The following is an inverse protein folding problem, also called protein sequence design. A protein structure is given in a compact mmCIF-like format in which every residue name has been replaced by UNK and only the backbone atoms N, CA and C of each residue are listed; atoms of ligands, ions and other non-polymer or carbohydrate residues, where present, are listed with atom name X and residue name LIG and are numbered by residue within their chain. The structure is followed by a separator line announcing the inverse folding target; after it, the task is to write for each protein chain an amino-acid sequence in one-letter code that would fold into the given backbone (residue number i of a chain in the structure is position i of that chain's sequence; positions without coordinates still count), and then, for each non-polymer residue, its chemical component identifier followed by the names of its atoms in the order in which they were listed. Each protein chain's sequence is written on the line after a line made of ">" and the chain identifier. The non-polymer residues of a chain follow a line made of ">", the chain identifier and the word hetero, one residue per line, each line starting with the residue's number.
data_IF_701075032477
#
_entry.id   IF_701075032477
#
_cell.length_a   1.000
_cell.length_b   1.000
_cell.length_c   1.000
_cell.angle_alpha   90.00
_cell.angle_beta   90.00
_cell.angle_gamma   90.00
#
_symmetry.space_group_name_H-M   'P 1'
#
loop_
_entity.id
_entity.type
_entity.pdbx_description
1 polymer ?
#
# COMPACT_ATOMS: atom_id res chain seq x y z
N UNK A 1 21.35 23.46 -37.63
CA UNK A 1 21.72 22.64 -37.46
C UNK A 1 20.93 21.91 -35.93
N UNK A 2 19.80 20.50 -36.50
CA UNK A 2 19.01 20.42 -35.45
C UNK A 2 19.84 18.90 -35.43
N UNK A 3 20.40 19.14 -33.49
CA UNK A 3 21.30 17.96 -33.06
C UNK A 3 20.29 16.80 -32.49
N UNK A 4 20.66 16.02 -33.62
CA UNK A 4 19.86 14.49 -33.26
C UNK A 4 20.18 14.15 -31.75
N UNK A 5 19.22 13.75 -30.73
CA UNK A 5 19.86 13.29 -29.41
C UNK A 5 18.98 11.82 -29.26
N UNK A 6 19.75 11.21 -28.42
CA UNK A 6 18.93 9.69 -28.04
C UNK A 6 18.17 9.42 -27.27
N UNK A 7 16.80 9.07 -27.61
CA UNK A 7 15.80 9.01 -26.81
C UNK A 7 15.78 7.63 -26.57
N UNK A 8 15.79 6.75 -25.46
CA UNK A 8 15.41 5.97 -24.84
C UNK A 8 13.54 5.37 -24.88
N UNK A 9 13.64 4.51 -25.79
CA UNK A 9 12.09 4.18 -25.60
C UNK A 9 11.75 2.81 -25.21
N UNK A 10 10.71 2.70 -24.32
CA UNK A 10 10.82 1.21 -23.70
C UNK A 10 8.98 0.97 -23.83
N UNK A 11 8.59 -0.23 -23.96
CA UNK A 11 7.48 -0.71 -23.60
C UNK A 11 7.35 -1.81 -22.76
N UNK A 12 6.13 -2.12 -21.99
CA UNK A 12 6.59 -3.20 -21.35
C UNK A 12 6.46 -4.98 -21.39
N UNK A 13 5.95 -4.75 -22.87
CA UNK A 13 6.02 -5.81 -23.57
C UNK A 13 6.92 -6.43 -24.61
N UNK A 14 7.23 -5.17 -25.20
CA UNK A 14 7.89 -5.29 -26.40
C UNK A 14 9.78 -4.76 -26.17
N UNK A 15 10.08 -4.54 -24.46
CA UNK A 15 11.49 -4.29 -24.32
C UNK A 15 11.67 -2.64 -24.69
N UNK A 16 13.25 -2.20 -24.75
CA UNK A 16 13.98 -0.97 -24.88
C UNK A 16 14.86 -1.33 -26.01
N UNK A 17 14.41 0.26 -26.94
CA UNK A 17 15.30 0.53 -27.66
C UNK A 17 15.71 2.03 -28.00
N UNK A 18 16.95 2.50 -28.02
CA UNK A 18 17.22 3.21 -28.69
C UNK A 18 17.14 4.19 -30.27
N UNK A 19 16.40 5.15 -29.58
CA UNK A 19 15.80 5.91 -31.04
C UNK A 19 16.05 7.32 -31.02
N UNK A 20 17.07 7.65 -32.38
CA UNK A 20 17.63 9.26 -32.05
C UNK A 20 16.81 10.11 -32.96
N UNK A 21 16.00 11.02 -32.39
CA UNK A 21 15.14 12.09 -32.57
C UNK A 21 15.96 13.18 -32.68
N UNK A 22 15.28 14.17 -33.88
CA UNK A 22 16.01 15.48 -33.87
C UNK A 22 14.71 16.75 -33.17
N UNK A 23 13.66 16.27 -32.27
CA UNK A 23 12.85 16.89 -31.48
C UNK A 23 11.44 17.15 -32.27
N UNK A 24 11.16 16.54 -33.68
CA UNK A 24 10.10 16.06 -34.22
C UNK A 24 9.24 15.40 -33.64
N UNK A 25 7.96 15.25 -33.08
CA UNK A 25 7.28 14.25 -33.05
C UNK A 25 6.66 13.34 -33.90
N UNK A 26 6.31 13.16 -35.07
CA UNK A 26 5.63 12.89 -36.01
C UNK A 26 7.08 11.56 -36.54
N UNK A 27 7.91 12.53 -36.69
CA UNK A 27 9.35 11.81 -37.16
C UNK A 27 9.39 10.47 -35.78
N UNK A 28 9.55 10.92 -35.11
CA UNK A 28 10.26 9.95 -33.39
C UNK A 28 8.94 8.56 -34.01
N UNK A 29 7.34 8.90 -33.44
CA UNK A 29 6.27 8.53 -33.95
C UNK A 29 6.62 7.55 -34.73
N UNK A 30 6.77 7.83 -36.37
CA UNK A 30 7.18 6.86 -37.13
C UNK A 30 8.35 5.81 -36.92
N UNK A 31 9.10 6.30 -36.21
CA UNK A 31 10.43 5.83 -35.87
C UNK A 31 10.21 4.66 -34.95
N UNK A 32 9.09 5.04 -33.87
CA UNK A 32 8.58 3.88 -33.03
C UNK A 32 8.24 3.10 -33.72
N UNK A 33 7.08 2.88 -34.44
CA UNK A 33 6.54 2.32 -35.29
C UNK A 33 7.44 1.58 -36.19
N UNK A 34 8.06 1.66 -36.62
CA UNK A 34 8.93 0.91 -37.65
C UNK A 34 9.86 0.17 -36.96
N UNK A 35 10.60 1.02 -35.36
CA UNK A 35 11.48 0.13 -34.77
C UNK A 35 10.98 -1.36 -33.85
N UNK A 36 9.64 -0.56 -33.71
CA UNK A 36 8.96 -1.78 -32.75
C UNK A 36 7.95 -3.23 -33.36
N UNK A 37 8.06 -2.42 -34.62
CA UNK A 37 7.41 -3.23 -36.08
C UNK A 37 5.64 -3.43 -35.35
N UNK A 38 5.14 -2.08 -35.41
CA UNK A 38 3.69 -1.88 -35.14
C UNK A 38 2.74 -1.90 -35.80
N UNK A 39 1.82 -1.67 -35.85
CA UNK A 39 0.90 -1.67 -37.26
C UNK A 39 0.33 0.14 -37.34
N UNK A 40 0.13 0.65 -39.16
CA UNK A 40 -0.55 1.49 -38.77
C UNK A 40 -1.64 2.04 -38.05
N UNK A 41 -2.45 1.23 -37.84
CA UNK A 41 -3.96 1.21 -36.97
C UNK A 41 -3.85 1.25 -35.65
N UNK A 42 -2.54 1.17 -35.56
CA UNK A 42 -2.40 0.74 -33.60
C UNK A 42 -2.55 2.39 -33.21
N UNK A 43 -3.09 2.57 -32.09
CA UNK A 43 -3.24 3.89 -31.38
C UNK A 43 -1.91 3.99 -30.20
N UNK A 44 -1.10 4.61 -30.15
CA UNK A 44 -0.02 5.07 -29.35
C UNK A 44 -0.46 5.89 -28.22
N UNK A 45 0.16 5.52 -26.91
CA UNK A 45 0.02 7.04 -25.95
C UNK A 45 1.59 6.57 -25.39
N UNK A 46 2.10 7.78 -25.67
CA UNK A 46 3.61 8.17 -24.58
C UNK A 46 3.53 9.07 -23.50
N UNK A 47 4.04 7.61 -22.41
CA UNK A 47 4.40 8.28 -20.94
C UNK A 47 5.79 8.72 -20.76
N UNK A 48 6.35 9.71 -19.74
CA UNK A 48 7.23 9.77 -19.21
C UNK A 48 7.87 8.48 -18.58
N UNK A 49 8.84 8.00 -17.71
CA UNK A 49 9.60 7.03 -16.60
C UNK A 49 8.76 7.41 -15.12
N UNK A 50 8.34 8.63 -15.07
CA UNK A 50 6.92 8.89 -14.18
C UNK A 50 5.77 9.01 -14.35
N UNK A 51 5.31 8.48 -15.60
CA UNK A 51 4.13 8.53 -15.75
C UNK A 51 3.50 9.54 -17.10
N UNK A 52 3.62 10.50 -16.68
CA UNK A 52 3.15 11.78 -17.18
C UNK A 52 3.41 11.69 -18.38
N UNK A 53 2.13 12.26 -19.50
CA UNK A 53 1.63 11.83 -20.69
C UNK A 53 2.55 12.76 -21.15
N UNK A 54 3.35 12.58 -22.67
CA UNK A 54 3.46 13.08 -23.13
C UNK A 54 3.74 13.01 -24.75
N UNK A 55 2.84 14.33 -25.48
CA UNK A 55 2.46 14.86 -26.65
C UNK A 55 3.09 15.61 -27.17
N UNK A 56 3.00 16.05 -28.40
CA UNK A 56 3.56 16.84 -29.26
C UNK A 56 4.10 18.21 -28.55
N UNK A 57 3.38 18.58 -27.56
CA UNK A 57 4.17 20.46 -27.34
C UNK A 57 4.93 19.42 -26.15
N UNK A 58 4.97 18.75 -25.41
CA UNK A 58 5.96 18.33 -24.78
C UNK A 58 7.10 17.77 -24.94
N UNK A 59 7.03 16.82 -25.54
CA UNK A 59 7.88 16.07 -26.53
C UNK A 59 9.14 16.86 -26.99
N UNK A 60 9.52 17.80 -27.47
CA UNK A 60 10.52 18.91 -27.88
C UNK A 60 11.10 19.29 -26.26
N UNK A 61 10.70 19.11 -25.31
CA UNK A 61 11.07 20.30 -24.19
C UNK A 61 12.02 19.11 -23.35
N UNK A 62 10.63 17.85 -23.76
CA UNK A 62 11.53 16.80 -23.02
C UNK A 62 13.24 16.17 -23.92
N UNK A 63 13.13 15.99 -25.07
CA UNK A 63 13.90 15.82 -25.56
C UNK A 63 15.33 17.36 -25.40
N UNK A 64 14.85 18.27 -25.39
CA UNK A 64 16.24 19.40 -25.35
C UNK A 64 16.59 19.40 -23.89
N UNK A 65 16.51 18.66 -22.86
CA UNK A 65 16.97 18.60 -21.73
C UNK A 65 18.36 18.06 -22.17
N UNK A 66 19.18 17.74 -20.70
CA UNK A 66 20.43 17.49 -20.79
C UNK A 66 20.51 15.46 -20.34
N UNK A 67 20.61 14.80 -21.32
CA UNK A 67 20.72 13.43 -20.72
C UNK A 67 19.92 12.57 -21.21
N UNK A 68 19.99 11.26 -21.43
CA UNK A 68 18.66 10.49 -22.58
C UNK A 68 17.51 9.64 -21.53
N UNK A 69 16.78 10.60 -22.16
CA UNK A 69 15.05 10.57 -21.92
C UNK A 69 14.70 9.05 -22.11
N UNK A 70 14.12 8.73 -20.86
CA UNK A 70 13.27 7.30 -20.81
C UNK A 70 11.51 7.80 -21.47
N UNK A 71 11.02 7.23 -22.13
CA UNK A 71 10.08 7.65 -22.96
C UNK A 71 9.41 6.07 -22.78
N UNK A 72 8.17 6.03 -21.96
CA UNK A 72 7.54 4.66 -22.27
C UNK A 72 6.08 4.35 -23.17
N UNK A 73 6.13 3.60 -24.56
CA UNK A 73 5.04 4.04 -25.05
C UNK A 73 4.22 2.83 -25.04
N UNK A 74 2.87 2.64 -25.06
CA UNK A 74 1.41 2.21 -24.15
C UNK A 74 0.79 1.80 -26.10
N UNK A 75 0.37 0.43 -25.97
CA UNK A 75 -0.68 0.24 -26.61
C UNK A 75 -1.91 0.28 -26.42
N UNK A 76 -3.11 0.72 -27.05
CA UNK A 76 -4.73 1.29 -26.51
C UNK A 76 -5.27 -0.56 -26.42
N UNK A 77 -4.71 -1.49 -27.12
CA UNK A 77 -5.22 -2.80 -26.98
C UNK A 77 -4.31 -3.88 -26.29
N UNK A 78 -3.34 -3.69 -25.64
CA UNK A 78 -2.57 -3.99 -24.48
C UNK A 78 -2.97 -3.72 -23.02
N UNK A 79 -4.21 -3.32 -23.31
CA UNK A 79 -4.78 -2.72 -21.74
C UNK A 79 -5.51 -3.82 -20.96
N UNK A 80 -5.43 -5.09 -21.24
CA UNK A 80 -5.46 -6.15 -20.81
C UNK A 80 -4.73 -6.44 -19.86
N UNK A 81 -4.32 -5.97 -18.85
CA UNK A 81 -4.18 -6.17 -17.84
C UNK A 81 -4.44 -6.81 -16.53
N UNK A 82 -4.59 -7.72 -16.76
CA UNK A 82 -5.34 -9.36 -16.41
C UNK A 82 -5.42 -8.67 -14.54
N UNK A 83 -6.42 -8.84 -13.51
CA UNK A 83 -6.89 -8.92 -12.44
C UNK A 83 -6.08 -9.53 -11.38
N UNK A 84 -5.48 -9.12 -10.66
CA UNK A 84 -4.76 -9.63 -9.43
C UNK A 84 -6.06 -9.59 -8.09
N UNK A 85 -6.37 -10.97 -8.42
CA UNK A 85 -6.97 -11.68 -7.10
C UNK A 85 -6.00 -11.28 -6.13
N UNK A 86 -6.00 -10.53 -5.11
CA UNK A 86 -5.51 -10.29 -3.70
C UNK A 86 -5.86 -11.28 -2.67
N UNK A 87 -7.33 -12.33 -2.94
CA UNK A 87 -7.41 -12.73 -2.07
C UNK A 87 -6.71 -14.57 -2.18
N UNK A 88 -5.12 -14.69 -1.72
CA UNK A 88 -4.85 -16.22 -1.21
C UNK A 88 -5.41 -15.80 -0.04
N UNK A 89 -6.39 -16.88 -0.26
CA UNK A 89 -6.77 -17.68 1.62
C UNK A 89 -5.73 -18.57 1.66
N UNK A 90 -5.50 -18.14 3.31
CA UNK A 90 -4.40 -18.78 3.75
C UNK A 90 -5.39 -19.95 4.55
N UNK A 91 -6.18 -20.38 4.17
CA UNK A 91 -6.33 -21.55 5.26
C UNK A 91 -5.70 -22.92 5.47
N UNK A 92 -4.45 -22.13 6.40
CA UNK A 92 -3.68 -23.17 7.34
C UNK A 92 -2.99 -22.32 8.36
N UNK A 93 -3.89 -22.68 9.48
CA UNK A 93 -3.39 -21.99 11.20
C UNK A 93 -1.77 -22.18 11.22
N UNK A 94 -0.97 -20.91 10.83
CA UNK A 94 0.56 -20.98 11.06
C UNK A 94 0.00 -19.82 12.13
N UNK A 95 0.10 -20.17 13.74
CA UNK A 95 0.04 -19.14 14.89
C UNK A 95 1.55 -18.30 14.68
N UNK A 96 1.31 -17.37 14.72
CA UNK A 96 2.60 -16.63 15.14
C UNK A 96 3.37 -16.35 16.89
N UNK A 97 3.84 -17.58 17.71
CA UNK A 97 3.99 -17.62 18.35
C UNK A 97 5.85 -16.61 18.41
N UNK A 98 6.25 -15.60 18.80
CA UNK A 98 7.44 -15.54 19.01
C UNK A 98 8.45 -16.65 19.89
N UNK A 99 9.66 -17.16 20.04
CA UNK A 99 10.24 -17.62 20.30
C UNK A 99 11.24 -17.11 21.83
N UNK A 100 11.06 -17.39 22.60
CA UNK A 100 11.34 -17.67 24.12
C UNK A 100 12.26 -18.26 23.84
N UNK A 101 13.15 -17.64 24.10
CA UNK A 101 14.81 -18.26 24.64
C UNK A 101 14.54 -19.93 25.12
N UNK A 102 14.93 -21.08 24.85
CA UNK A 102 14.65 -21.96 25.34
C UNK A 102 15.34 -23.39 24.31
N UNK A 103 16.61 -23.97 24.80
CA UNK A 103 17.18 -24.25 23.98
C UNK A 103 16.84 -26.12 24.03
N UNK A 104 15.79 -26.34 22.85
CA UNK A 104 15.88 -27.97 22.73
C UNK A 104 15.93 -28.04 21.32
N UNK A 105 16.87 -28.91 20.79
CA UNK A 105 17.59 -29.24 19.71
C UNK A 105 16.72 -30.03 18.40
N UNK A 106 16.66 -29.64 17.07
CA UNK A 106 16.45 -30.32 16.31
C UNK A 106 18.34 -29.73 15.56
N UNK A 107 18.99 -30.55 15.94
CA UNK A 107 20.61 -30.08 14.64
C UNK A 107 20.47 -30.69 13.66
N UNK A 108 20.40 -29.83 12.76
CA UNK A 108 20.97 -29.86 11.70
C UNK A 108 21.28 -28.32 11.19
N UNK A 109 22.71 -28.00 11.58
CA UNK A 109 23.79 -26.79 11.01
C UNK A 109 23.44 -27.04 9.38
N UNK A 110 22.63 -26.44 8.50
CA UNK A 110 22.86 -26.16 7.51
C UNK A 110 23.59 -25.04 6.76
N UNK A 111 24.69 -24.90 7.10
CA UNK A 111 26.32 -23.85 6.45
C UNK A 111 26.70 -24.53 5.67
N UNK A 112 26.52 -23.67 4.36
CA UNK A 112 27.34 -23.77 3.59
C UNK A 112 27.61 -24.56 1.93
N UNK A 113 26.72 -23.90 0.98
CA UNK A 113 25.98 -24.57 0.25
C UNK A 113 24.54 -23.90 0.27
N UNK A 114 24.17 -23.27 -0.84
CA UNK A 114 22.97 -22.93 -0.65
C UNK A 114 22.08 -23.79 -1.42
N UNK A 115 21.68 -24.73 -0.76
CA UNK A 115 21.02 -26.04 -2.00
C UNK A 115 19.40 -25.32 -2.03
N UNK A 116 18.84 -24.34 -2.79
CA UNK A 116 17.95 -23.58 -3.16
C UNK A 116 16.97 -24.50 -3.63
N UNK A 117 17.88 -24.94 -5.15
CA UNK A 117 17.58 -26.26 -6.00
C UNK A 117 16.25 -27.26 -4.79
N UNK A 118 16.85 -28.25 -3.84
CA UNK A 118 16.29 -29.14 -2.88
C UNK A 118 15.49 -28.53 -2.30
N UNK A 119 15.30 -27.50 -1.66
CA UNK A 119 14.34 -26.51 -1.31
C UNK A 119 13.34 -26.27 -2.31
N UNK A 120 13.44 -25.49 -3.28
CA UNK A 120 12.14 -25.69 -4.47
C UNK A 120 11.55 -26.65 -5.01
N UNK A 121 12.62 -27.66 -5.17
CA UNK A 121 12.13 -29.04 -5.39
C UNK A 121 10.88 -29.57 -4.30
N UNK A 122 11.53 -30.01 -3.08
CA UNK A 122 10.32 -29.94 -2.20
C UNK A 122 9.16 -29.45 -2.26
N UNK A 123 8.84 -28.27 -2.11
CA UNK A 123 8.18 -26.54 -2.23
C UNK A 123 7.34 -27.28 -3.39
N UNK A 124 7.44 -27.07 -4.81
CA UNK A 124 7.07 -28.02 -5.89
C UNK A 124 5.98 -29.26 -5.96
N UNK A 125 7.37 -30.45 -5.15
CA UNK A 125 6.51 -31.47 -4.59
C UNK A 125 5.16 -31.39 -3.88
N UNK A 126 5.70 -30.61 -2.82
CA UNK A 126 4.78 -30.44 -1.62
C UNK A 126 3.22 -29.58 -1.87
N UNK A 127 3.51 -28.90 -2.90
CA UNK A 127 2.07 -28.17 -3.16
C UNK A 127 2.04 -28.63 -4.45
N UNK A 128 0.65 -29.27 -4.71
CA UNK A 128 0.03 -30.00 -6.47
C UNK A 128 -0.29 -28.98 -7.67
N UNK A 129 -0.35 -27.78 -6.81
CA UNK A 129 -1.04 -26.55 -7.74
C UNK A 129 0.18 -25.64 -8.49
N UNK A 130 1.17 -25.89 -7.84
CA UNK A 130 2.83 -25.14 -7.95
C UNK A 130 3.17 -26.88 -9.13
N UNK A 131 3.41 -27.55 -8.30
CA UNK A 131 3.33 -28.52 -9.71
C UNK A 131 2.61 -28.44 -11.01
N UNK A 132 1.85 -28.62 -10.55
CA UNK A 132 0.64 -28.40 -12.39
C UNK A 132 1.22 -27.50 -13.14
N UNK A 133 1.72 -26.17 -12.36
CA UNK A 133 1.75 -25.18 -13.29
C UNK A 133 3.13 -25.59 -13.60
N UNK A 134 4.05 -26.01 -12.78
CA UNK A 134 5.99 -26.41 -13.21
C UNK A 134 5.86 -27.42 -14.42
N UNK A 135 5.24 -28.48 -14.19
CA UNK A 135 4.68 -29.17 -15.51
C UNK A 135 4.16 -28.87 -16.40
N UNK A 136 3.56 -27.64 -16.82
CA UNK A 136 2.54 -27.38 -17.75
C UNK A 136 3.90 -26.56 -18.48
N UNK A 137 4.58 -25.59 -17.57
CA UNK A 137 5.50 -24.76 -18.24
C UNK A 137 6.50 -25.68 -18.94
N UNK A 138 6.65 -26.66 -18.16
CA UNK A 138 8.05 -27.75 -19.14
C UNK A 138 6.81 -27.96 -20.14
N UNK A 139 6.10 -28.59 -20.49
CA UNK A 139 5.61 -29.09 -21.58
C UNK A 139 4.84 -28.12 -22.66
N UNK A 140 5.14 -26.86 -22.33
CA UNK A 140 4.38 -25.76 -23.15
C UNK A 140 6.08 -25.44 -23.91
N UNK A 141 6.78 -25.28 -23.11
CA UNK A 141 8.68 -25.04 -23.27
C UNK A 141 8.52 -23.24 -22.94
N UNK A 142 7.93 -22.66 -22.27
CA UNK A 142 7.80 -21.44 -21.69
C UNK A 142 6.71 -21.12 -20.45
N UNK A 143 6.80 -19.80 -19.56
CA UNK A 143 6.84 -19.39 -19.06
C UNK A 143 6.06 -18.02 -19.06
N UNK A 144 4.19 -18.05 -19.09
CA UNK A 144 3.57 -17.12 -19.32
C UNK A 144 3.34 -16.66 -17.90
N UNK A 145 2.71 -14.94 -18.27
CA UNK A 145 2.66 -14.16 -17.46
C UNK A 145 2.12 -14.74 -16.06
N UNK A 146 0.83 -15.36 -16.03
CA UNK A 146 0.14 -15.84 -15.33
C UNK A 146 0.96 -16.73 -14.28
N UNK A 147 1.26 -17.82 -15.18
CA UNK A 147 2.59 -18.78 -14.25
C UNK A 147 3.54 -18.23 -13.56
N UNK A 148 4.28 -17.39 -14.61
CA UNK A 148 5.39 -16.33 -13.62
C UNK A 148 5.23 -15.47 -12.60
N UNK A 149 3.84 -15.02 -12.42
CA UNK A 149 3.32 -14.68 -11.13
C UNK A 149 2.92 -15.43 -9.89
N UNK A 150 2.49 -16.29 -10.30
CA UNK A 150 2.18 -17.63 -9.45
C UNK A 150 3.65 -18.04 -8.96
N UNK A 151 4.48 -18.12 -9.84
CA UNK A 151 6.30 -19.08 -9.21
C UNK A 151 6.37 -18.03 -8.15
N UNK A 152 6.75 -16.86 -8.67
CA UNK A 152 7.36 -15.60 -8.23
C UNK A 152 7.01 -15.24 -7.05
N UNK A 153 5.43 -15.68 -6.45
CA UNK A 153 4.95 -15.44 -5.58
C UNK A 153 5.25 -16.61 -4.59
N UNK A 154 5.19 -17.91 -4.81
CA UNK A 154 5.57 -19.20 -4.48
C UNK A 154 6.76 -18.84 -3.16
N UNK A 155 7.95 -18.75 -4.47
CA UNK A 155 9.50 -19.18 -4.64
C UNK A 155 9.57 -18.12 -3.72
N UNK A 156 9.70 -16.48 -4.30
CA UNK A 156 10.20 -15.52 -3.19
C UNK A 156 10.00 -15.78 -1.49
N UNK A 157 8.52 -15.92 -1.22
CA UNK A 157 7.80 -16.33 -0.09
C UNK A 157 8.83 -17.16 0.51
N UNK A 158 9.32 -18.74 0.11
CA UNK A 158 10.21 -19.26 0.23
C UNK A 158 11.67 -19.04 0.62
N UNK A 159 12.06 -18.18 -0.15
CA UNK A 159 13.43 -17.29 -0.20
C UNK A 159 13.39 -16.47 1.34
N UNK A 160 12.13 -15.95 1.39
CA UNK A 160 12.16 -14.78 2.87
C UNK A 160 12.10 -15.52 4.03
N UNK A 161 11.17 -17.03 4.25
CA UNK A 161 11.33 -17.69 4.93
C UNK A 161 12.90 -18.18 5.70
N UNK A 162 13.66 -18.62 4.42
CA UNK A 162 15.08 -19.01 5.12
C UNK A 162 16.36 -18.04 4.88
N UNK A 163 16.26 -16.67 4.47
CA UNK A 163 16.76 -15.95 4.07
C UNK A 163 16.75 -14.74 5.16
N UNK A 164 15.51 -14.64 5.57
CA UNK A 164 15.07 -13.30 6.11
C UNK A 164 14.25 -12.63 4.75
N UNK A 165 14.03 -11.37 5.18
CA UNK A 165 13.00 -10.40 4.49
C UNK A 165 14.17 -9.99 3.58
N UNK A 166 15.43 -8.98 4.17
CA UNK A 166 16.42 -8.63 2.86
C UNK A 166 17.18 -9.84 2.22
N UNK A 167 17.35 -10.64 1.64
CA UNK A 167 18.56 -11.53 0.89
C UNK A 167 19.26 -10.92 0.14
N UNK A 168 20.78 -10.96 0.70
CA UNK A 168 21.93 -10.59 -0.26
C UNK A 168 21.62 -10.71 -2.00
N UNK A 169 22.58 -9.40 -2.62
CA UNK A 169 22.38 -9.69 -3.64
C UNK A 169 23.21 -10.98 -4.61
N UNK A 170 23.94 -11.86 -3.76
CA UNK A 170 24.40 -13.24 -4.40
C UNK A 170 23.66 -14.11 -4.46
N UNK A 171 23.02 -13.95 -3.10
CA UNK A 171 21.55 -14.90 -2.65
C UNK A 171 20.36 -14.86 -3.48
N UNK A 172 20.16 -13.82 -4.18
CA UNK A 172 19.31 -13.79 -5.27
C UNK A 172 19.58 -14.10 -6.51
N UNK A 173 20.81 -13.68 -7.01
CA UNK A 173 21.80 -14.66 -8.00
C UNK A 173 21.29 -15.86 -7.87
N UNK A 174 21.92 -16.71 -6.82
CA UNK A 174 22.37 -18.26 -6.50
C UNK A 174 20.32 -18.69 -6.62
N UNK A 175 19.46 -17.96 -6.05
CA UNK A 175 18.05 -18.70 -6.25
C UNK A 175 17.52 -18.57 -7.72
N UNK A 176 18.10 -17.70 -8.21
CA UNK A 176 17.32 -17.15 -9.67
C UNK A 176 18.37 -18.47 -10.63
N UNK A 177 19.45 -18.64 -9.98
CA UNK A 177 19.79 -19.80 -10.53
C UNK A 177 19.24 -20.95 -10.85
N UNK A 178 19.03 -21.43 -9.67
CA UNK A 178 18.33 -22.72 -8.91
C UNK A 178 16.81 -22.82 -9.73
N UNK A 179 16.42 -21.76 -9.96
CA UNK A 179 14.90 -21.80 -10.23
C UNK A 179 14.80 -22.03 -11.59
N UNK A 180 15.91 -21.54 -12.29
CA UNK A 180 16.85 -22.26 -14.31
C UNK A 180 16.43 -23.80 -14.04
N UNK A 181 17.80 -23.64 -13.04
CA UNK A 181 17.60 -25.60 -12.52
C UNK A 181 16.46 -26.34 -13.04
N UNK A 182 15.20 -26.05 -12.18
CA UNK A 182 14.33 -26.79 -12.02
C UNK A 182 13.18 -26.53 -13.36
N UNK A 183 12.89 -24.88 -14.11
CA UNK A 183 12.36 -24.40 -14.82
C UNK A 183 13.29 -23.87 -16.20
N UNK A 184 14.11 -25.13 -17.07
CA UNK A 184 15.20 -24.55 -17.67
C UNK A 184 14.27 -23.73 -18.99
N UNK A 185 13.42 -23.61 -19.33
CA UNK A 185 12.48 -23.07 -20.29
C UNK A 185 12.26 -21.51 -19.87
N UNK A 186 12.19 -20.81 -18.59
CA UNK A 186 12.16 -19.83 -18.15
C UNK A 186 13.91 -19.09 -18.62
N UNK A 187 14.96 -19.88 -18.83
CA UNK A 187 16.17 -19.36 -19.29
C UNK A 187 16.21 -18.09 -20.72
N UNK A 188 16.80 -17.14 -20.20
CA UNK A 188 16.68 -15.98 -21.42
C UNK A 188 17.99 -16.57 -21.94
N UNK A 189 17.13 -16.53 -23.76
CA UNK A 189 18.89 -16.97 -24.81
C UNK A 189 19.37 -15.89 -25.34
N UNK A 190 19.34 -14.52 -24.85
CA UNK A 190 19.87 -13.14 -25.58
C UNK A 190 20.97 -13.06 -23.95
N UNK A 191 21.35 -14.01 -23.18
CA UNK A 191 21.88 -13.79 -21.63
C UNK A 191 23.00 -14.78 -21.42
N UNK A 192 24.57 -14.27 -21.28
CA UNK A 192 25.90 -15.00 -21.22
C UNK A 192 24.91 -16.07 -19.86
N UNK A 193 23.98 -15.63 -18.55
CA UNK A 193 23.64 -16.79 -17.30
C UNK A 193 22.01 -17.30 -18.02
N UNK A 194 21.22 -16.50 -18.79
CA UNK A 194 19.87 -16.20 -18.81
C UNK A 194 19.22 -16.18 -17.78
N UNK A 195 19.62 -15.48 -16.81
CA UNK A 195 19.24 -15.27 -15.34
C UNK A 195 18.33 -13.37 -15.64
N UNK A 196 18.49 -13.05 -16.43
CA UNK A 196 17.97 -11.86 -16.80
C UNK A 196 16.67 -10.82 -16.11
N UNK A 197 15.66 -12.24 -16.57
CA UNK A 197 14.03 -11.97 -16.65
C UNK A 197 14.42 -12.01 -15.00
N UNK A 198 14.41 -13.01 -14.51
CA UNK A 198 14.71 -13.37 -12.81
C UNK A 198 14.87 -12.41 -12.06
N UNK A 199 16.30 -12.23 -12.01
CA UNK A 199 17.49 -11.40 -11.64
C UNK A 199 18.53 -10.58 -12.64
N UNK A 200 18.28 -9.04 -12.35
CA UNK A 200 19.05 -8.26 -13.31
C UNK A 200 20.24 -7.70 -12.44
N UNK A 201 21.39 -8.09 -12.41
CA UNK A 201 22.29 -7.35 -11.58
C UNK A 201 22.53 -5.95 -11.85
N UNK A 202 22.48 -5.37 -13.11
CA UNK A 202 22.93 -4.12 -13.30
C UNK A 202 21.61 -3.63 -13.47
N UNK A 203 20.56 -3.33 -14.28
CA UNK A 203 19.23 -2.51 -13.61
C UNK A 203 18.64 -2.53 -12.30
N UNK A 204 18.57 -4.06 -11.98
CA UNK A 204 18.11 -4.04 -10.66
C UNK A 204 16.18 -4.22 -11.00
N UNK A 205 16.19 -4.75 -12.22
CA UNK A 205 14.84 -4.74 -12.29
C UNK A 205 14.19 -6.09 -12.74
N UNK A 206 14.60 -7.33 -12.32
CA UNK A 206 14.46 -8.84 -13.02
C UNK A 206 13.27 -9.38 -11.37
N UNK A 207 12.41 -10.01 -12.06
CA UNK A 207 10.82 -10.49 -11.22
C UNK A 207 10.80 -10.82 -9.67
N UNK A 208 12.31 -11.16 -9.25
CA UNK A 208 12.47 -11.51 -7.86
C UNK A 208 12.76 -10.25 -7.11
N UNK A 209 13.96 -9.51 -7.61
CA UNK A 209 14.49 -8.07 -7.32
C UNK A 209 12.82 -7.46 -6.96
N UNK A 210 11.83 -7.16 -7.96
CA UNK A 210 10.14 -6.66 -7.95
C UNK A 210 10.02 -6.97 -6.99
N UNK A 211 9.60 -8.62 -7.07
CA UNK A 211 8.65 -8.87 -5.59
C UNK A 211 9.25 -8.75 -4.45
N UNK A 212 10.22 -8.94 -3.92
CA UNK A 212 11.07 -8.28 -3.17
C UNK A 212 11.10 -7.07 -2.90
N UNK A 213 11.12 -5.72 -3.68
CA UNK A 213 11.13 -4.39 -3.24
C UNK A 213 9.89 -4.28 -3.07
N UNK A 214 9.08 -5.14 -3.61
CA UNK A 214 7.51 -4.87 -3.73
C UNK A 214 7.06 -5.57 -1.66
N UNK A 215 7.43 -6.33 -1.60
CA UNK A 215 7.64 -7.09 -0.05
C UNK A 215 8.41 -5.87 0.78
N UNK A 216 9.08 -5.57 0.26
CA UNK A 216 9.83 -4.54 0.85
C UNK A 216 8.97 -3.07 1.21
N UNK A 217 8.65 -2.82 0.53
CA UNK A 217 7.40 -1.14 0.68
C UNK A 217 6.68 -2.05 1.55
N UNK A 218 5.84 -2.95 1.28
CA UNK A 218 4.80 -3.62 2.61
C UNK A 218 4.68 -3.30 3.48
N UNK A 219 6.19 -4.51 3.71
CA UNK A 219 6.98 -4.69 5.42
C UNK A 219 7.31 -2.96 5.86
N UNK A 220 7.88 -2.24 4.97
CA UNK A 220 8.86 -1.22 5.38
C UNK A 220 7.78 -0.34 5.78
N UNK A 221 7.15 0.14 5.05
CA UNK A 221 5.97 1.52 5.22
C UNK A 221 4.97 1.03 6.51
N UNK A 222 4.49 0.36 6.52
CA UNK A 222 3.78 -0.18 8.04
C UNK A 222 4.81 0.33 8.81
N UNK A 223 6.12 -0.23 9.16
CA UNK A 223 6.70 -0.73 10.45
C UNK A 223 7.74 1.32 10.29
N UNK A 224 7.47 1.38 9.58
CA UNK A 224 7.95 3.05 9.21
C UNK A 224 6.94 4.38 9.35
N UNK A 225 5.49 4.44 9.83
CA UNK A 225 5.14 5.21 10.32
C UNK A 225 4.98 4.90 11.48
N UNK A 226 5.13 3.72 12.41
CA UNK A 226 5.01 3.69 13.77
C UNK A 226 6.36 4.19 14.34
N UNK A 227 7.68 3.83 13.31
CA UNK A 227 8.73 4.07 14.06
C UNK A 227 9.17 5.42 13.75
N UNK A 228 9.24 6.06 12.59
CA UNK A 228 9.23 7.73 12.45
C UNK A 228 8.49 8.52 13.62
N UNK A 229 7.21 7.86 14.03
CA UNK A 229 6.44 8.65 15.00
C UNK A 229 6.67 8.56 16.17
N UNK A 230 7.82 7.41 16.49
CA UNK A 230 8.57 7.13 17.60
C UNK A 230 9.41 7.88 18.35
N UNK A 231 10.17 8.31 16.70
CA UNK A 231 11.26 8.78 16.75
C UNK A 231 11.06 10.71 17.18
N UNK A 232 9.44 10.81 16.80
CA UNK A 232 9.41 12.09 16.63
C UNK A 232 8.54 12.70 18.19
N UNK A 233 7.63 11.62 18.70
CA UNK A 233 6.58 11.18 19.78
C UNK A 233 6.94 10.40 20.47
N UNK A 234 8.36 10.14 20.83
CA UNK A 234 8.80 9.32 21.95
C UNK A 234 7.87 8.25 23.45
N UNK A 235 7.62 9.87 24.07
CA UNK A 235 6.73 9.53 25.28
C UNK A 235 5.17 9.59 24.78
N UNK A 236 4.69 9.41 23.54
CA UNK A 236 3.08 9.20 23.30
C UNK A 236 2.65 8.30 22.40
N UNK A 237 3.54 7.40 22.08
CA UNK A 237 3.57 6.20 20.61
C UNK A 237 2.52 5.57 21.17
N UNK A 238 2.19 5.38 22.75
CA UNK A 238 1.35 4.12 22.61
C UNK A 238 0.29 4.64 23.55
N UNK A 239 0.31 5.63 23.65
CA UNK A 239 -0.98 6.55 24.12
C UNK A 239 -2.27 6.13 23.77
N UNK A 240 -2.74 6.23 22.13
CA UNK A 240 -3.84 6.10 22.29
C UNK A 240 -4.15 4.22 22.07
N UNK A 241 -2.81 3.50 21.73
CA UNK A 241 -3.34 2.13 22.07
C UNK A 241 -4.11 1.54 23.22
N UNK A 242 -2.94 2.23 24.04
CA UNK A 242 -2.96 2.11 25.49
C UNK A 242 -4.62 2.18 26.49
N UNK A 243 -4.84 3.63 25.82
CA UNK A 243 -5.95 4.26 26.40
C UNK A 243 -7.17 4.11 25.74
N UNK A 244 -7.52 3.97 24.42
CA UNK A 244 -8.33 3.79 23.42
C UNK A 244 -9.48 2.85 23.37
N UNK A 245 -8.90 1.83 23.76
CA UNK A 245 -10.32 0.46 24.13
C UNK A 245 -11.34 0.90 25.10
N UNK A 246 -10.41 1.20 26.14
CA UNK A 246 -11.15 1.77 27.23
C UNK A 246 -12.39 2.72 27.51
N UNK A 247 -11.64 3.53 26.70
CA UNK A 247 -12.32 5.02 26.38
C UNK A 247 -13.22 4.83 25.10
N UNK A 248 -13.14 4.10 24.68
CA UNK A 248 -14.36 3.65 22.99
C UNK A 248 -15.42 3.38 23.82
N UNK A 249 -15.40 2.12 24.91
CA UNK A 249 -16.09 1.20 24.89
C UNK A 249 -17.45 2.42 26.50
N UNK A 250 -16.26 2.67 27.43
CA UNK A 250 -17.20 3.84 28.21
C UNK A 250 -17.88 5.18 27.49
N UNK A 251 -17.36 5.46 25.87
CA UNK A 251 -17.51 6.28 25.74
C UNK A 251 -19.09 6.21 24.83
N UNK A 252 -18.91 5.42 24.39
CA UNK A 252 -20.66 4.64 23.82
C UNK A 252 -21.70 4.30 24.89
N UNK A 253 -21.46 4.09 25.97
CA UNK A 253 -22.56 3.84 27.12
C UNK A 253 -22.38 5.04 27.51
N UNK A 254 -22.01 6.22 27.84
CA UNK A 254 -22.21 7.12 29.12
C UNK A 254 -22.24 8.39 28.01
N UNK A 255 -22.10 8.50 26.62
CA UNK A 255 -22.80 9.25 25.74
C UNK A 255 -24.03 9.90 25.96
N UNK A 256 -24.94 9.29 26.53
CA UNK A 256 -26.50 9.85 26.39
C UNK A 256 -26.39 10.48 27.54
N UNK A 257 -25.60 10.16 28.42
CA UNK A 257 -25.90 10.60 30.00
C UNK A 257 -25.48 12.28 29.80
N UNK A 258 -24.90 12.73 29.10
CA UNK A 258 -24.49 13.90 28.89
C UNK A 258 -24.47 15.23 27.60
N UNK A 259 -24.98 14.13 26.90
CA UNK A 259 -25.33 14.85 25.45
C UNK A 259 -26.70 14.08 24.84
N UNK A 260 -27.84 15.01 25.07
CA UNK A 260 -28.84 14.58 24.46
C UNK A 260 -29.01 14.85 22.90
N UNK A 261 -28.59 15.58 22.21
CA UNK A 261 -28.40 16.27 21.16
C UNK A 261 -28.99 14.95 19.78
N UNK A 262 -30.55 15.53 19.06
CA UNK A 262 -31.14 14.68 18.33
C UNK A 262 -29.55 13.87 17.54
N UNK A 263 -28.72 14.18 16.85
CA UNK A 263 -27.89 13.53 16.30
C UNK A 263 -27.14 12.46 16.73
N UNK A 264 -26.92 12.83 18.40
CA UNK A 264 -25.69 11.93 18.99
C UNK A 264 -27.14 11.06 19.35
N UNK A 265 -28.25 11.19 19.83
CA UNK A 265 -29.12 10.21 19.72
C UNK A 265 -29.59 9.13 19.11
N UNK A 266 -29.88 9.98 17.75
CA UNK A 266 -29.94 9.52 16.56
C UNK A 266 -28.92 8.34 16.04
N UNK A 267 -27.80 8.69 15.95
CA UNK A 267 -26.54 7.86 15.64
C UNK A 267 -26.25 6.06 16.70
N UNK A 268 -26.69 6.73 18.25
CA UNK A 268 -26.65 5.99 19.03
C UNK A 268 -27.94 4.87 18.86
N UNK A 269 -28.60 5.05 18.34
CA UNK A 269 -29.98 4.40 18.19
C UNK A 269 -29.86 3.28 17.29
N UNK A 270 -29.32 4.03 15.90
CA UNK A 270 -29.19 3.70 14.16
C UNK A 270 -28.37 2.63 14.00
N UNK A 271 -27.34 3.92 14.29
CA UNK A 271 -25.73 3.47 13.40
C UNK A 271 -24.86 2.93 14.25
N UNK A 272 -24.64 3.33 15.36
CA UNK A 272 -23.36 2.93 16.36
C UNK A 272 -23.41 1.42 16.72
N UNK A 273 -24.18 0.27 16.70
CA UNK A 273 -24.08 -0.65 16.66
C UNK A 273 -23.65 -1.71 15.11
N UNK A 274 -23.87 -0.65 13.83
CA UNK A 274 -23.86 -1.56 12.88
C UNK A 274 -21.64 -1.24 12.05
N UNK A 275 -21.01 -0.60 13.39
CA UNK A 275 -19.50 -0.16 13.29
C UNK A 275 -18.90 -1.05 14.42
N UNK A 276 -17.71 -1.55 14.08
CA UNK A 276 -16.50 -2.01 15.22
C UNK A 276 -16.68 -0.67 16.50
N UNK A 277 -16.91 -1.56 17.81
CA UNK A 277 -16.90 -0.53 18.53
C UNK A 277 -15.55 0.39 18.64
N UNK A 278 -14.15 0.30 18.11
CA UNK A 278 -13.41 1.76 18.08
C UNK A 278 -14.19 2.49 17.17
N UNK A 279 -14.20 2.08 15.67
CA UNK A 279 -14.97 3.41 14.86
C UNK A 279 -15.81 3.76 15.04
N UNK A 280 -17.17 2.83 15.68
CA UNK A 280 -18.07 3.39 16.61
C UNK A 280 -17.93 4.81 17.30
N UNK A 281 -17.16 4.67 18.01
CA UNK A 281 -16.57 5.56 19.21
C UNK A 281 -15.65 6.84 18.35
N UNK A 282 -15.29 6.75 17.72
CA UNK A 282 -14.41 7.41 16.81
C UNK A 282 -15.64 9.17 15.90
N UNK A 283 -16.30 7.74 15.15
CA UNK A 283 -17.72 8.75 14.67
C UNK A 283 -18.57 9.26 15.73
N UNK A 284 -18.61 8.52 16.78
CA UNK A 284 -19.73 9.36 18.18
C UNK A 284 -18.69 10.79 18.18
N UNK A 285 -17.44 10.54 18.35
CA UNK A 285 -16.41 11.73 18.85
C UNK A 285 -16.84 12.93 17.92
N UNK A 286 -16.95 12.47 16.30
CA UNK A 286 -17.50 13.38 15.34
C UNK A 286 -18.48 13.91 15.40
N UNK A 287 -19.52 13.05 15.90
CA UNK A 287 -20.95 13.68 16.56
C UNK A 287 -20.79 14.97 17.91
N UNK A 288 -20.15 14.48 18.28
CA UNK A 288 -19.98 15.54 19.71
C UNK A 288 -19.05 16.89 19.01
N UNK A 289 -18.20 16.94 18.26
CA UNK A 289 -17.40 17.74 17.51
C UNK A 289 -17.61 17.67 16.21
N UNK A 290 -18.57 18.40 15.81
CA UNK A 290 -18.96 18.50 14.52
C UNK A 290 -18.03 19.45 13.02
N UNK A 291 -17.61 19.32 12.43
CA UNK A 291 -17.19 19.90 10.89
C UNK A 291 -17.34 22.14 11.70
N UNK A 292 -16.15 22.49 11.76
CA UNK A 292 -16.86 24.15 12.31
C UNK A 292 -17.45 24.62 10.80
N UNK A 293 -18.78 25.72 10.79
CA UNK A 293 -18.93 26.22 10.10
C UNK A 293 -18.35 27.69 9.35
N UNK A 294 -18.42 26.87 7.71
CA UNK A 294 -16.70 27.96 7.05
C UNK A 294 -17.40 29.44 6.49
N UNK A 295 -17.75 30.15 7.86
CA UNK A 295 -17.82 31.74 8.02
C UNK A 295 -19.14 31.92 7.38
N UNK A 296 -19.63 32.99 7.02
CA UNK A 296 -20.61 33.53 6.61
C UNK A 296 -20.96 33.53 5.11
N UNK A 297 -19.63 33.47 3.90
CA UNK A 297 -19.44 33.45 2.88
C UNK A 297 -19.30 32.21 1.84
N UNK A 298 -19.08 31.45 2.55
CA UNK A 298 -19.03 30.01 2.19
C UNK A 298 -19.60 28.38 2.59
N UNK A 299 -20.77 28.62 2.03
CA UNK A 299 -21.53 27.50 2.16
C UNK A 299 -21.87 26.68 3.69
N UNK A 300 -23.27 25.93 3.51
CA UNK A 300 -23.58 25.43 4.47
C UNK A 300 -22.29 24.27 5.38
N UNK A 301 -22.62 24.31 6.83
CA UNK A 301 -21.41 23.16 7.32
C UNK A 301 -21.60 21.68 6.89
N UNK A 302 -20.52 21.17 6.19
CA UNK A 302 -20.54 19.80 5.91
C UNK A 302 -21.05 18.75 6.84
N UNK A 303 -21.58 17.77 6.05
CA UNK A 303 -22.62 16.88 6.93
C UNK A 303 -21.70 15.87 7.68
N UNK A 304 -21.97 15.39 8.86
CA UNK A 304 -21.36 14.46 9.72
C UNK A 304 -20.92 13.07 8.74
N UNK A 305 -21.83 12.89 7.94
CA UNK A 305 -21.61 11.63 7.30
C UNK A 305 -20.90 11.61 5.84
N UNK A 306 -20.60 13.20 5.08
CA UNK A 306 -19.38 13.55 4.44
C UNK A 306 -18.60 13.30 5.54
N UNK A 307 -18.31 14.18 6.03
CA UNK A 307 -16.84 13.83 7.05
C UNK A 307 -16.37 12.67 7.47
N UNK A 308 -17.44 11.86 8.34
CA UNK A 308 -16.61 10.19 7.96
C UNK A 308 -16.12 9.70 6.84
N UNK A 309 -16.86 9.71 5.47
CA UNK A 309 -16.09 9.53 4.70
C UNK A 309 -14.61 9.69 4.18
N UNK A 310 -14.44 11.18 4.78
CA UNK A 310 -12.95 11.85 4.79
C UNK A 310 -12.17 10.65 5.78
N UNK A 311 -12.87 10.31 6.23
CA UNK A 311 -11.77 9.50 8.04
C UNK A 311 -11.56 7.89 7.25
N UNK A 312 -13.01 7.68 7.08
CA UNK A 312 -12.91 6.11 6.68
C UNK A 312 -14.07 5.78 5.77
N UNK A 313 -13.31 4.51 4.70
CA UNK A 313 -14.14 4.29 4.12
C UNK A 313 -14.24 2.70 3.91
N UNK A 314 -15.54 1.92 4.06
CA UNK A 314 -15.88 0.78 4.09
C UNK A 314 -15.70 -0.08 3.10
N UNK A 315 -15.28 -1.11 2.32
CA UNK A 315 -15.44 -1.50 1.23
C UNK A 315 -16.06 -3.56 2.02
N UNK A 316 -16.77 -3.83 1.19
CA UNK A 316 -16.77 -5.84 1.25
C UNK A 316 -15.66 -6.09 1.03
N UNK A 317 -15.48 -7.42 1.92
CA UNK A 317 -14.00 -8.25 1.31
C UNK A 317 -14.18 -8.50 0.21
N UNK A 318 -12.88 -8.63 -0.42
CA UNK A 318 -13.24 -9.35 -2.06
C UNK A 318 -13.35 -8.25 -2.94
N UNK A 319 -13.16 -6.88 -2.79
CA UNK A 319 -13.32 -5.82 -3.39
C UNK A 319 -11.98 -5.44 -4.05
N UNK A 320 -11.69 -5.31 -5.20
CA UNK A 320 -10.18 -4.99 -5.39
C UNK A 320 -9.86 -4.12 -5.21
N UNK A 321 -8.39 -3.22 -4.78
CA UNK A 321 -7.96 -2.33 -3.85
C UNK A 321 -7.75 -1.02 -5.26
N UNK A 322 -7.69 -1.76 -5.94
CA UNK A 322 -7.37 -0.71 -7.40
C UNK A 322 -8.52 -0.11 -8.11
N UNK A 323 -10.10 -0.61 -7.93
CA UNK A 323 -11.06 -0.12 -8.01
C UNK A 323 -11.26 1.17 -6.72
N UNK A 324 -11.14 0.89 -5.81
CA UNK A 324 -11.56 1.71 -4.57
C UNK A 324 -10.81 2.69 -5.19
N UNK A 325 -9.27 2.82 -5.37
CA UNK A 325 -8.48 3.71 -5.69
C UNK A 325 -8.88 4.61 -6.87
N UNK A 326 -9.87 4.36 -8.20
CA UNK A 326 -10.17 4.66 -9.32
C UNK A 326 -11.42 5.61 -8.49
N UNK A 327 -11.76 5.48 -7.50
CA UNK A 327 -13.19 6.33 -7.18
C UNK A 327 -12.76 7.26 -6.31
N UNK A 328 -11.26 7.59 -5.93
CA UNK A 328 -10.64 8.74 -5.31
C UNK A 328 -10.88 10.09 -5.89
N UNK A 329 -11.04 11.21 -5.62
CA UNK A 329 -11.10 12.63 -6.21
C UNK A 329 -9.19 12.74 -5.78
N UNK A 330 -8.56 13.46 -6.61
CA UNK A 330 -7.19 14.02 -6.75
C UNK A 330 -7.57 15.33 -5.97
N UNK A 331 -8.60 15.98 -5.74
CA UNK A 331 -8.87 16.73 -3.98
C UNK A 331 -8.67 16.16 -2.51
N UNK A 332 -8.95 14.85 -2.57
CA UNK A 332 -8.38 14.41 -1.49
C UNK A 332 -7.40 13.51 -1.08
N UNK A 333 -6.61 14.76 -0.54
CA UNK A 333 -4.85 14.65 -0.50
C UNK A 333 -4.54 13.98 1.23
N UNK A 334 -5.87 13.94 2.25
CA UNK A 334 -5.33 13.75 3.55
C UNK A 334 -5.24 12.05 4.01
N UNK A 335 -4.60 11.85 4.66
CA UNK A 335 -4.81 10.27 4.51
C UNK A 335 -6.07 9.57 5.07
N UNK A 336 -6.57 8.47 4.89
CA UNK A 336 -7.94 7.85 4.88
C UNK A 336 -7.97 6.27 5.19
N UNK A 337 -8.43 5.79 6.14
CA UNK A 337 -8.29 4.66 6.42
C UNK A 337 -9.13 3.88 5.78
N UNK A 338 -8.88 3.04 4.79
CA UNK A 338 -9.73 1.93 3.93
C UNK A 338 -10.03 0.63 5.21
N UNK A 339 -10.91 0.11 5.62
CA UNK A 339 -11.03 -0.91 6.13
C UNK A 339 -11.87 -1.94 5.34
N UNK A 340 -12.22 -3.02 4.86
CA UNK A 340 -12.15 -3.93 4.62
C UNK A 340 -13.15 -5.47 5.46
N UNK A 341 -14.54 -5.96 4.86
CA UNK A 341 -14.74 -6.98 6.07
C UNK A 341 -15.86 -7.20 5.10
N UNK A 342 -16.69 -8.00 5.81
CA UNK A 342 -17.95 -9.18 5.67
C UNK A 342 -19.16 -7.84 5.63
N UNK A 343 -18.99 -7.19 6.61
CA UNK A 343 -19.81 -6.18 7.56
C UNK A 343 -19.22 -5.26 8.15
N UNK A 344 -19.56 -3.72 8.27
CA UNK A 344 -19.10 -2.59 9.27
C UNK A 344 -18.59 -3.02 10.52
N UNK A 345 -19.19 -4.33 11.11
CA UNK A 345 -18.59 -4.54 12.12
C UNK A 345 -18.07 -6.16 12.25
N UNK A 346 -17.51 -6.74 11.24
CA UNK A 346 -16.67 -7.67 11.23
C UNK A 346 -15.75 -7.37 10.21
N UNK A 347 -14.58 -6.51 10.95
CA UNK A 347 -13.61 -5.90 9.77
C UNK A 347 -12.27 -7.16 9.80
N UNK A 348 -12.10 -6.74 8.58
CA UNK A 348 -10.87 -8.21 8.75
C UNK A 348 -9.28 -7.60 7.97
N UNK A 349 -9.56 -6.09 7.49
CA UNK A 349 -8.15 -6.02 6.52
C UNK A 349 -7.86 -4.06 6.82
N UNK A 350 -7.27 -4.15 7.00
CA UNK A 350 -6.68 -2.25 7.13
C UNK A 350 -5.98 -1.53 6.26
N UNK A 351 -5.67 -0.60 5.69
CA UNK A 351 -4.80 0.24 4.37
C UNK A 351 -5.10 1.89 4.63
N UNK A 352 -4.06 2.41 4.59
CA UNK A 352 -4.49 3.68 4.39
C UNK A 352 -4.09 4.01 2.92
N UNK A 353 -4.51 4.80 2.86
CA UNK A 353 -4.84 5.77 1.28
C UNK A 353 -3.97 7.25 1.57
N UNK A 354 -3.23 8.20 0.94
CA UNK A 354 -2.40 9.05 0.79
C UNK A 354 -1.86 9.84 -0.53
N UNK A 355 -2.16 10.43 -0.69
CA UNK A 355 -2.13 11.23 -2.14
C UNK A 355 -2.75 9.64 -3.06
N UNK A 356 -3.77 9.12 -3.02
CA UNK A 356 -3.97 7.98 -4.03
C UNK A 356 -2.89 6.70 -4.25
N UNK A 357 -1.82 7.08 -2.94
CA UNK A 357 -1.07 6.06 -3.12
C UNK A 357 -1.93 5.13 -1.96
N UNK A 358 -2.02 3.66 -1.84
CA UNK A 358 -2.32 2.35 -0.90
C UNK A 358 -1.02 2.32 -0.01
N UNK A 359 -1.62 2.78 0.91
CA UNK A 359 -0.13 2.12 1.72
C UNK A 359 -0.61 0.51 2.70
N UNK A 360 -0.19 -0.44 2.57
CA UNK A 360 -0.15 -1.23 3.45
C UNK A 360 -0.35 -0.95 5.19
N UNK A 361 -0.96 -1.32 6.38
CA UNK A 361 -0.92 -1.02 7.57
C UNK A 361 -0.61 -2.71 8.08
N UNK A 362 0.32 -2.94 9.05
CA UNK A 362 0.12 -3.54 10.44
C UNK A 362 -0.54 -3.29 11.41
N UNK A 363 -1.97 -3.36 10.80
CA UNK A 363 -2.96 -3.06 12.02
C UNK A 363 -4.18 -4.58 12.18
N UNK A 364 -4.20 -5.08 13.16
CA UNK A 364 -5.04 -6.40 13.36
C UNK A 364 -6.05 -6.08 14.03
N UNK A 365 -6.33 -4.92 14.37
CA UNK A 365 -7.72 -4.93 14.66
C UNK A 365 -8.42 -3.36 14.71
N UNK A 366 -9.23 -2.38 14.63
CA UNK A 366 -9.52 -1.24 14.28
C UNK A 366 -8.76 -0.05 14.80
N UNK A 367 -8.55 -0.89 16.37
CA UNK A 367 -7.64 0.37 17.58
C UNK A 367 -6.32 1.05 16.53
N UNK A 368 -5.60 0.13 15.99
CA UNK A 368 -4.44 -0.18 15.54
C UNK A 368 -4.82 1.00 14.38
N UNK A 369 -5.89 0.54 14.04
CA UNK A 369 -5.63 1.10 12.33
C UNK A 369 -5.75 2.29 12.63
N UNK A 370 -7.07 3.23 13.55
CA UNK A 370 -7.04 4.58 13.74
C UNK A 370 -5.43 4.98 14.36
N UNK A 371 -4.84 4.18 14.81
CA UNK A 371 -3.62 4.66 15.63
C UNK A 371 -2.36 5.18 13.83
N UNK A 372 -2.44 4.34 13.36
CA UNK A 372 -1.78 4.30 11.98
C UNK A 372 -2.49 5.80 10.89
N UNK A 373 -3.82 5.63 11.25
CA UNK A 373 -4.22 6.81 10.29
C UNK A 373 -4.18 8.10 11.09
N UNK A 374 -3.49 8.47 12.56
CA UNK A 374 -3.25 9.59 13.27
C UNK A 374 -2.05 9.62 12.94
N UNK A 375 -1.12 8.64 13.25
CA UNK A 375 0.76 8.73 13.04
C UNK A 375 0.80 9.31 11.95
N UNK A 376 -0.10 8.68 10.93
CA UNK A 376 0.29 9.38 9.30
C UNK A 376 0.31 10.70 9.03
N UNK A 377 -0.45 11.31 9.71
CA UNK A 377 -0.64 12.95 9.45
C UNK A 377 0.52 13.57 10.15
N UNK A 378 1.45 13.02 11.39
CA UNK A 378 2.82 13.71 11.64
C UNK A 378 4.07 13.00 11.02
N UNK A 379 3.61 12.13 10.40
CA UNK A 379 4.40 11.30 9.52
C UNK A 379 4.92 11.71 8.36
N UNK A 380 3.84 12.09 7.76
CA UNK A 380 3.65 12.38 6.07
C UNK A 380 3.45 14.15 6.47
N UNK A 381 4.00 14.55 7.75
CA UNK A 381 3.29 16.61 7.50
C UNK A 381 2.19 16.44 6.96
N UNK A 382 1.43 15.75 6.99
CA UNK A 382 -0.20 15.93 6.39
C UNK A 382 -0.87 16.75 6.75
N UNK A 383 -1.47 18.29 6.75
CA UNK A 383 -2.49 18.65 7.61
C UNK A 383 -3.66 17.91 8.00
N UNK A 384 -4.45 18.66 8.70
CA UNK A 384 -5.84 18.00 9.23
C UNK A 384 -6.83 18.69 7.95
N UNK A 385 -7.44 17.94 7.26
CA UNK A 385 -8.78 18.35 6.81
C UNK A 385 -9.78 19.09 7.66
N UNK A 386 -10.26 20.63 7.44
CA UNK A 386 -10.21 21.59 7.74
C UNK A 386 -11.76 21.45 8.39
N UNK A 387 -12.35 20.23 8.01
CA UNK A 387 -13.94 19.60 8.54
C UNK A 387 -13.64 18.16 9.81
N UNK A 388 -12.41 17.83 9.55
CA UNK A 388 -12.12 16.97 10.82
C UNK A 388 -11.40 17.45 11.89
N UNK A 389 -10.54 18.55 11.70
CA UNK A 389 -9.06 19.36 12.57
C UNK A 389 -9.83 19.57 13.99
N UNK A 390 -11.48 19.33 14.54
CA UNK A 390 -11.93 19.29 15.68
C UNK A 390 -11.36 17.99 16.37
N UNK A 391 -11.89 16.46 15.40
CA UNK A 391 -11.77 15.60 16.21
C UNK A 391 -9.96 15.27 16.34
N UNK A 392 -9.13 15.59 15.59
CA UNK A 392 -7.86 15.12 15.08
C UNK A 392 -7.07 15.97 16.33
N UNK A 393 -7.53 16.90 16.29
CA UNK A 393 -7.10 17.76 17.90
C UNK A 393 -7.67 17.23 18.88
N UNK A 394 -8.73 17.39 19.70
CA UNK A 394 -9.16 16.60 20.35
C UNK A 394 -8.22 14.93 20.58
N UNK A 395 -8.27 14.13 19.84
CA UNK A 395 -7.42 12.94 19.99
C UNK A 395 -6.18 13.35 20.20
N UNK A 396 -5.25 14.44 19.59
CA UNK A 396 -4.02 14.76 19.96
C UNK A 396 -3.54 14.89 21.11
N UNK A 397 -4.59 16.20 21.98
CA UNK A 397 -4.41 16.77 22.95
C UNK A 397 -4.73 15.59 24.00
N UNK A 398 -5.97 14.85 24.37
CA UNK A 398 -6.43 14.43 25.13
C UNK A 398 -6.28 12.89 25.20
N UNK A 399 -6.11 12.60 23.70
CA UNK A 399 -6.13 11.03 24.23
C UNK A 399 -4.26 10.86 23.64
N UNK A 400 -3.49 11.27 22.74
CA UNK A 400 -1.97 11.21 22.63
C UNK A 400 -1.04 11.95 23.42
N UNK A 401 -1.75 13.02 23.89
CA UNK A 401 -0.81 13.76 25.44
C UNK A 401 0.05 14.46 24.12
N UNK A 402 0.17 14.73 23.05
CA UNK A 402 1.20 16.03 22.02
C UNK A 402 0.33 17.06 22.38
N UNK A 403 1.32 17.97 22.15
CA UNK A 403 1.24 19.44 22.26
C UNK A 403 0.31 20.18 22.67
N UNK A 404 0.05 19.64 24.15
CA UNK A 404 -1.01 20.00 25.61
C UNK A 404 -1.16 21.67 25.34
N UNK A 405 -0.25 21.98 25.88
CA UNK A 405 -0.68 23.69 25.82
C UNK A 405 -0.18 24.72 24.78
N UNK A 406 0.05 23.70 23.85
CA UNK A 406 0.54 24.14 22.58
C UNK A 406 -0.67 24.71 21.49
N UNK A 407 -1.48 23.38 21.88
CA UNK A 407 -2.52 23.36 19.98
C UNK A 407 -3.43 24.36 20.37
N UNK A 408 -3.74 25.23 19.93
CA UNK A 408 -5.86 26.34 19.76
C UNK A 408 -6.43 25.13 19.74
N UNK A 409 -7.17 24.94 20.71
CA UNK A 409 -8.10 24.82 20.95
C UNK A 409 -9.36 25.39 20.65
N UNK A 410 -10.50 25.33 19.67
CA UNK A 410 -11.58 25.60 19.99
C UNK A 410 -12.84 25.42 21.22
N UNK A 411 -13.49 26.62 21.79
CA UNK A 411 -14.63 26.64 22.69
C UNK A 411 -15.43 25.08 22.68
N UNK A 412 -15.95 24.67 21.61
CA UNK A 412 -16.08 23.25 21.48
C UNK A 412 -15.53 22.40 21.73
N UNK A 413 -14.64 21.87 21.70
CA UNK A 413 -13.51 21.02 22.11
C UNK A 413 -13.53 21.04 23.34
N UNK A 414 -13.11 22.38 24.25
CA UNK A 414 -13.05 22.49 25.78
C UNK A 414 -13.95 21.69 26.40
N UNK A 415 -14.97 22.24 25.63
CA UNK A 415 -16.46 22.03 26.19
C UNK A 415 -16.76 20.35 26.36
N UNK A 416 -16.47 19.74 25.00
CA UNK A 416 -16.70 18.11 24.69
C UNK A 416 -15.05 17.84 25.59
N UNK A 417 -13.92 18.34 25.99
CA UNK A 417 -13.03 17.40 26.82
C UNK A 417 -13.36 17.60 28.25
N UNK A 418 -14.37 18.53 28.87
CA UNK A 418 -14.58 18.93 30.12
C UNK A 418 -15.81 17.49 30.33
N UNK A 419 -16.76 17.48 29.49
CA UNK A 419 -17.96 16.54 29.89
C UNK A 419 -17.13 15.30 30.30
N UNK A 420 -16.26 15.12 29.27
CA UNK A 420 -15.29 13.26 28.98
C UNK A 420 -14.29 13.45 29.98
N UNK A 421 -14.00 14.67 31.07
CA UNK A 421 -13.16 14.61 31.75
C UNK A 421 -13.05 13.34 32.51
N UNK A 422 -14.31 12.65 33.18
CA UNK A 422 -14.00 11.43 34.19
C UNK A 422 -13.79 10.23 33.20
N UNK A 423 -13.80 9.83 32.21
CA UNK A 423 -14.16 8.79 31.15
C UNK A 423 -12.21 9.22 30.31
N UNK A 424 -11.83 10.21 30.24
CA UNK A 424 -10.45 10.19 30.13
C UNK A 424 -9.57 10.22 31.08
N UNK A 425 -10.13 10.33 32.23
CA UNK A 425 -8.98 9.97 33.22
C UNK A 425 -9.36 8.51 33.52
N UNK A 426 -10.24 7.58 33.82
CA UNK A 426 -10.20 6.42 33.97
C UNK A 426 -9.48 5.46 32.71
N UNK A 427 -9.93 6.42 31.26
CA UNK A 427 -8.83 5.39 30.70
C UNK A 427 -7.65 5.31 30.49
N UNK A 428 -6.62 5.93 31.39
CA UNK A 428 -5.31 6.27 31.86
C UNK A 428 -4.97 5.83 32.88
N UNK A 429 -5.72 4.99 33.75
CA UNK A 429 -5.42 4.61 34.65
C UNK A 429 -5.44 2.53 34.64
N UNK A 430 -5.38 1.95 33.82
CA UNK A 430 -5.44 0.86 32.94
C UNK A 430 -4.71 0.69 32.20
#
# INVERSE_FOLDING_TARGET
>A
MSSTKLVRVSNNIRGKKLISSDGNFEEFLSSVRSKFELDEAENITFVEEYGAEVDSDVFPILVSLDGIQNIIFKLEEESSVLEIDLSYNNTSQSSYFLPAAGNIGLSQSFGIGDNFKQILQTTVQQNNVIHGIVEDCKSKGFVDDKSSTILINEFVSKLIEIKGDSPATSVQKQFAAAIVEILPCWRYSGSKDGLDILFDEVSRSGLIQTRLRRIHQILHTSQKISFEFSLMKEESQHNFTNSWPVFSSKLLIKAKEFNSSPAVTKYLAEESDQWDQSLAALFLLLHLIPPAAQGKAKGSRSKTTCAQMLMVSYYKSGTPLNSILDTWSDEKRQPNLICLGEDKKNLVSFSLVVDKILLPIDATNSTEAIDRLFKSHYVFSAEYDKNLQGVWKFLQVFIYKIDVDKTDLSRKIKQVSSQLHGILAESRLE
#
